data_IF_853425261415
#
_entry.id   IF_853425261415
#
_cell.length_a   1.000
_cell.length_b   1.000
_cell.length_c   1.000
_cell.angle_alpha   90.00
_cell.angle_beta   90.00
_cell.angle_gamma   90.00
#
_symmetry.space_group_name_H-M   'P 1'
#
loop_
_entity.id
_entity.type
_entity.pdbx_description
1 polymer ?
#
# COMPACT_ATOMS: atom_id res chain seq x y z
N UNK A 1 -4.19 -17.25 -21.89
CA UNK A 1 -4.28 -16.12 -21.27
C UNK A 1 -3.84 -16.04 -19.73
N UNK A 2 -4.03 -17.28 -18.94
CA UNK A 2 -3.79 -17.23 -17.40
C UNK A 2 -2.43 -17.11 -17.05
N UNK A 3 -1.25 -17.25 -18.25
CA UNK A 3 -0.21 -17.29 -17.57
C UNK A 3 0.76 -16.36 -18.10
N UNK A 4 0.09 -14.72 -18.45
CA UNK A 4 0.91 -13.75 -19.24
C UNK A 4 0.38 -12.89 -17.65
N UNK A 5 -0.45 -12.68 -17.25
CA UNK A 5 -0.96 -12.22 -16.14
C UNK A 5 -0.24 -12.65 -14.58
N UNK A 6 0.14 -13.47 -15.03
CA UNK A 6 0.88 -14.22 -13.64
C UNK A 6 2.03 -13.72 -13.72
N UNK A 7 2.34 -13.62 -15.24
CA UNK A 7 4.18 -12.75 -15.14
C UNK A 7 4.36 -10.98 -14.75
N UNK A 8 2.92 -10.73 -15.36
CA UNK A 8 3.43 -8.86 -15.10
C UNK A 8 2.77 -8.65 -13.34
N UNK A 9 2.53 -9.83 -12.73
CA UNK A 9 2.63 -9.32 -11.08
C UNK A 9 3.93 -9.52 -10.66
N UNK A 10 4.72 -9.88 -11.26
CA UNK A 10 5.97 -10.03 -10.42
C UNK A 10 7.04 -8.64 -11.29
N UNK A 11 6.18 -8.08 -12.37
CA UNK A 11 7.58 -7.31 -13.07
C UNK A 11 7.16 -6.20 -12.17
N UNK A 12 8.45 -5.15 -11.94
CA UNK A 12 8.93 -4.02 -11.04
C UNK A 12 9.70 -2.71 -12.14
N UNK A 13 8.38 -1.92 -12.44
CA UNK A 13 8.69 -0.59 -13.49
C UNK A 13 9.44 0.03 -12.96
N UNK A 14 10.45 1.00 -13.44
CA UNK A 14 11.51 1.77 -12.81
C UNK A 14 11.14 2.60 -13.85
N UNK A 15 10.23 3.83 -12.68
CA UNK A 15 9.85 5.50 -13.38
C UNK A 15 11.05 6.21 -13.34
N UNK A 16 11.92 6.19 -12.32
CA UNK A 16 12.78 7.01 -11.94
C UNK A 16 13.97 6.58 -11.13
N UNK A 17 15.03 6.42 -11.22
CA UNK A 17 16.31 6.40 -10.80
C UNK A 17 16.30 7.09 -9.84
N UNK A 18 15.91 8.36 -9.50
CA UNK A 18 16.29 9.20 -8.31
C UNK A 18 17.59 10.09 -8.53
N UNK A 19 17.96 10.23 -7.65
CA UNK A 19 19.40 10.63 -7.04
C UNK A 19 20.15 10.30 -5.71
N UNK A 20 21.31 10.13 -5.98
CA UNK A 20 22.06 9.92 -4.42
C UNK A 20 21.79 11.18 -3.57
N UNK A 21 22.23 11.15 -2.55
CA UNK A 21 21.98 11.92 -1.42
C UNK A 21 23.25 12.72 -0.80
N UNK A 22 23.80 13.65 -1.09
CA UNK A 22 25.33 14.22 -1.46
C UNK A 22 25.79 15.34 -0.75
N UNK A 23 24.82 15.99 0.07
CA UNK A 23 24.46 16.94 1.21
C UNK A 23 25.39 17.25 2.04
N UNK A 24 26.44 16.59 2.40
CA UNK A 24 27.23 16.20 3.77
C UNK A 24 26.33 15.55 4.71
N UNK A 25 26.57 15.53 5.91
CA UNK A 25 26.60 15.54 7.30
C UNK A 25 25.94 14.52 7.76
N UNK A 26 25.47 14.27 9.55
CA UNK A 26 25.71 13.13 10.23
C UNK A 26 24.01 12.42 9.36
N UNK A 27 23.30 12.80 8.47
CA UNK A 27 22.27 11.53 7.88
C UNK A 27 22.88 11.08 6.46
N UNK A 28 24.01 11.65 5.68
CA UNK A 28 24.29 10.83 4.80
C UNK A 28 24.41 9.43 4.46
N UNK A 29 25.07 9.07 5.89
CA UNK A 29 25.19 7.59 6.01
C UNK A 29 23.98 6.78 5.90
N UNK A 30 22.41 7.68 6.40
CA UNK A 30 21.42 6.55 6.46
C UNK A 30 21.17 6.42 5.09
N UNK A 31 21.33 7.22 3.98
CA UNK A 31 21.12 6.67 2.91
C UNK A 31 21.68 5.83 2.12
N UNK A 32 22.02 5.19 3.12
CA UNK A 32 23.06 3.74 2.17
C UNK A 32 22.22 3.06 3.32
N UNK A 33 22.39 1.43 2.71
CA UNK A 33 21.99 0.01 3.28
C UNK A 33 22.90 0.23 4.85
N UNK A 34 22.43 -0.44 5.55
CA UNK A 34 23.59 -0.88 6.65
C UNK A 34 24.26 -2.04 6.26
N UNK A 35 25.56 -1.53 7.42
CA UNK A 35 27.25 -2.31 6.89
C UNK A 35 27.19 -3.77 7.46
N UNK A 36 26.00 -4.59 8.10
CA UNK A 36 26.07 -5.58 8.08
C UNK A 36 26.77 -6.82 7.01
N UNK A 37 26.44 -6.54 5.74
CA UNK A 37 27.35 -6.80 4.57
C UNK A 37 28.61 -6.69 3.68
N UNK A 38 29.15 -6.91 2.95
CA UNK A 38 30.01 -6.70 2.15
C UNK A 38 29.96 -5.72 0.90
N UNK A 39 28.46 -5.51 0.97
CA UNK A 39 28.22 -4.35 -0.06
C UNK A 39 27.31 -3.23 0.66
N UNK A 40 27.32 -2.00 0.10
CA UNK A 40 25.92 -1.08 0.44
C UNK A 40 25.84 -0.57 -0.61
N UNK A 41 24.17 -0.78 -0.33
CA UNK A 41 23.12 0.15 -1.85
C UNK A 41 22.77 1.45 -1.27
N UNK A 42 22.88 2.70 -2.28
CA UNK A 42 22.32 3.74 -1.79
C UNK A 42 20.78 3.99 -1.57
N UNK A 43 20.13 4.55 -1.08
CA UNK A 43 18.61 5.13 -1.49
C UNK A 43 18.43 6.41 -1.82
N UNK A 44 17.93 6.36 -3.45
CA UNK A 44 18.72 7.59 -4.30
C UNK A 44 17.26 8.42 -4.01
N UNK A 45 17.03 9.27 -3.57
CA UNK A 45 15.92 10.43 -3.29
C UNK A 45 15.25 10.33 -4.93
N UNK A 46 14.13 10.37 -4.80
CA UNK A 46 13.24 10.44 -5.61
C UNK A 46 13.04 9.27 -6.71
N UNK A 47 13.86 8.34 -6.45
CA UNK A 47 13.44 6.85 -6.84
C UNK A 47 11.81 6.72 -7.17
N UNK A 48 11.60 6.38 -7.93
CA UNK A 48 10.04 5.70 -8.13
C UNK A 48 9.95 4.67 -9.18
N UNK A 49 9.20 3.67 -8.30
CA UNK A 49 8.88 2.43 -9.48
C UNK A 49 7.36 1.95 -9.13
N UNK A 50 7.08 1.44 -10.06
CA UNK A 50 5.69 0.80 -9.87
C UNK A 50 5.39 -0.60 -10.08
N UNK A 51 5.43 -1.59 -8.78
CA UNK A 51 4.76 -2.78 -9.19
C UNK A 51 3.58 -3.02 -9.15
N UNK A 52 2.86 -4.28 -9.86
CA UNK A 52 1.48 -4.67 -9.98
C UNK A 52 1.78 -5.95 -9.66
N UNK A 53 0.86 -5.76 -8.41
CA UNK A 53 0.67 -7.12 -7.70
C UNK A 53 -1.23 -7.52 -7.32
N UNK A 54 -1.40 -8.69 -7.59
CA UNK A 54 -2.85 -9.01 -7.65
C UNK A 54 -3.42 -8.48 -8.03
N UNK A 55 -3.86 -7.10 -8.88
CA UNK A 55 -4.50 -6.73 -9.59
C UNK A 55 -4.42 -5.58 -9.11
N UNK A 56 -3.75 -4.78 -7.96
CA UNK A 56 -3.44 -3.78 -7.42
C UNK A 56 -2.05 -2.97 -8.07
N UNK A 57 -1.66 -1.68 -8.42
CA UNK A 57 -0.43 -1.49 -9.01
C UNK A 57 0.13 -0.29 -7.44
N UNK A 58 0.99 -0.84 -7.25
CA UNK A 58 1.91 -0.35 -5.86
C UNK A 58 3.06 0.53 -6.74
N UNK A 59 2.58 2.21 -6.06
CA UNK A 59 3.80 3.24 -6.84
C UNK A 59 4.46 2.86 -5.07
N UNK A 60 5.84 2.94 -5.54
CA UNK A 60 7.08 3.21 -4.37
C UNK A 60 7.73 4.07 -5.11
N UNK A 61 8.12 4.99 -3.68
CA UNK A 61 8.81 6.47 -3.69
C UNK A 61 9.86 6.45 -2.44
N UNK A 62 11.45 7.19 -2.94
CA UNK A 62 11.93 7.40 -1.38
C UNK A 62 12.48 8.76 -1.69
N UNK A 63 11.41 9.50 -0.54
CA UNK A 63 11.96 10.88 -0.16
C UNK A 63 13.03 11.22 0.51
N UNK A 64 13.19 12.76 0.67
CA UNK A 64 13.76 13.06 1.36
C UNK A 64 13.22 13.23 3.08
N UNK A 65 13.67 12.78 3.65
CA UNK A 65 13.39 13.09 5.36
C UNK A 65 14.78 13.79 5.96
N UNK A 66 14.20 14.44 7.29
CA UNK A 66 14.73 15.15 7.97
C UNK A 66 15.49 14.40 8.67
N UNK A 67 15.52 12.95 9.14
CA UNK A 67 16.50 12.21 9.60
C UNK A 67 16.91 10.53 8.94
N UNK A 68 16.54 10.67 7.37
CA UNK A 68 17.06 9.86 6.25
C UNK A 68 16.42 9.68 5.23
N UNK A 69 16.15 8.93 4.53
CA UNK A 69 14.84 8.46 3.89
C UNK A 69 13.44 8.47 4.28
N UNK A 70 12.42 8.76 3.58
CA UNK A 70 11.23 8.31 3.78
C UNK A 70 11.01 7.38 2.43
N UNK A 71 10.35 5.96 2.83
CA UNK A 71 10.02 4.85 1.64
C UNK A 71 8.46 5.42 1.86
N UNK A 72 7.58 5.61 0.65
CA UNK A 72 6.13 6.10 0.29
C UNK A 72 5.96 4.74 -0.21
N UNK A 73 4.75 4.44 -0.01
CA UNK A 73 3.82 3.05 -0.72
C UNK A 73 2.43 3.63 -0.85
N UNK A 74 2.22 3.53 -2.08
CA UNK A 74 1.06 4.52 -2.99
C UNK A 74 0.34 3.48 -3.80
N UNK A 75 -0.95 2.65 -2.82
CA UNK A 75 -1.98 1.67 -3.93
C UNK A 75 -2.62 2.51 -5.09
N UNK A 76 -3.31 2.34 -6.20
CA UNK A 76 -4.14 2.47 -6.86
C UNK A 76 -5.61 2.87 -6.43
N UNK A 77 -5.60 2.26 -5.09
CA UNK A 77 -6.82 2.07 -4.14
C UNK A 77 -6.66 3.61 -3.60
N UNK A 78 -6.08 4.29 -3.46
CA UNK A 78 -6.15 5.90 -2.36
C UNK A 78 -5.36 5.49 -1.32
N UNK A 79 -4.52 4.32 -1.19
CA UNK A 79 -4.01 3.83 0.12
C UNK A 79 -2.66 4.14 0.15
N UNK A 80 -1.71 5.55 0.62
CA UNK A 80 -0.80 6.00 0.76
C UNK A 80 -0.16 5.32 2.54
N UNK A 81 0.57 5.20 2.58
CA UNK A 81 1.91 5.05 3.70
C UNK A 81 3.49 5.23 3.41
N UNK A 82 3.87 5.96 4.68
CA UNK A 82 5.36 6.38 4.25
C UNK A 82 5.88 5.12 5.99
N UNK A 83 7.38 4.99 5.76
CA UNK A 83 7.83 4.52 6.55
C UNK A 83 10.14 4.93 6.32
N UNK A 84 10.54 5.01 7.58
CA UNK A 84 11.90 5.08 7.63
C UNK A 84 12.77 4.04 6.94
N UNK A 85 12.31 2.59 6.91
CA UNK A 85 12.90 1.37 5.82
C UNK A 85 11.78 1.47 4.88
N UNK A 86 12.25 0.61 3.97
CA UNK A 86 10.73 -0.40 2.98
C UNK A 86 10.17 -1.09 3.54
N UNK A 87 10.66 -2.04 4.36
CA UNK A 87 10.04 -3.07 5.34
C UNK A 87 8.65 -2.52 6.21
N UNK A 88 8.80 -1.43 6.93
CA UNK A 88 8.26 -0.71 7.46
C UNK A 88 7.24 0.20 6.56
N UNK A 89 7.27 0.77 5.73
CA UNK A 89 6.42 1.13 4.48
C UNK A 89 5.61 0.03 3.94
N UNK A 90 5.73 -1.26 3.83
CA UNK A 90 5.23 -2.44 3.22
C UNK A 90 4.25 -2.67 4.54
N UNK A 91 5.01 -3.09 5.39
CA UNK A 91 4.17 -3.40 6.64
C UNK A 91 3.00 -2.92 7.05
N UNK A 92 3.06 -1.37 7.29
CA UNK A 92 2.16 -0.29 7.37
C UNK A 92 0.96 -0.99 6.26
N UNK A 93 1.10 -0.54 4.60
CA UNK A 93 0.66 -0.78 3.82
C UNK A 93 -0.79 -2.21 4.37
N UNK A 94 -0.05 -3.30 4.59
CA UNK A 94 -0.68 -4.64 4.60
C UNK A 94 -2.22 -4.73 5.91
N UNK A 95 -1.02 -3.51 7.12
CA UNK A 95 -2.22 -3.29 8.10
C UNK A 95 -3.11 -2.11 7.77
N UNK A 96 -2.83 -1.59 7.11
CA UNK A 96 -4.20 -0.39 6.31
C UNK A 96 -4.88 -1.16 5.59
N UNK A 97 -4.71 -2.38 4.57
CA UNK A 97 -5.26 -2.62 3.74
C UNK A 97 -6.03 -3.64 3.92
N UNK A 98 -5.31 -4.58 5.07
CA UNK A 98 -5.89 -5.89 5.97
C UNK A 98 -7.11 -5.21 7.13
N UNK A 99 -6.79 -4.04 7.54
CA UNK A 99 -7.73 -3.74 7.76
C UNK A 99 -9.29 -2.93 7.24
N UNK A 100 -8.75 -2.87 5.88
CA UNK A 100 -10.18 -2.30 4.63
C UNK A 100 -10.64 -3.84 3.92
N UNK A 101 -9.93 -4.69 4.06
CA UNK A 101 -10.37 -6.30 3.50
C UNK A 101 -11.12 -6.49 4.86
N UNK A 102 -11.27 -6.36 6.22
CA UNK A 102 -12.01 -6.67 7.24
C UNK A 102 -13.36 -6.21 7.56
N UNK A 103 -13.01 -4.43 6.96
CA UNK A 103 -14.17 -3.77 6.93
C UNK A 103 -15.61 -4.15 5.57
N UNK A 104 -14.63 -4.58 4.44
CA UNK A 104 -15.65 -4.46 3.20
C UNK A 104 -16.51 -5.58 3.58
N UNK A 105 -15.58 -7.13 4.21
CA UNK A 105 -16.59 -8.19 4.96
C UNK A 105 -17.20 -7.98 5.35
N UNK A 106 -17.61 -7.12 6.48
CA UNK A 106 -18.20 -6.50 7.45
C UNK A 106 -19.73 -6.24 6.52
N UNK A 107 -19.19 -5.14 5.69
CA UNK A 107 -20.00 -4.38 4.46
C UNK A 107 -20.70 -5.71 3.44
N UNK A 108 -19.97 -6.41 3.38
CA UNK A 108 -20.64 -7.59 2.46
C UNK A 108 -21.60 -8.46 3.68
N UNK A 109 -21.61 -8.60 4.43
CA UNK A 109 -22.35 -9.63 5.29
C UNK A 109 -23.27 -8.32 6.42
N UNK A 110 -24.40 -8.21 4.99
CA UNK A 110 -26.17 -7.83 5.78
C UNK A 110 -26.57 -7.10 4.79
N UNK A 111 -27.12 -7.98 3.43
CA UNK A 111 -28.85 -7.73 3.26
C UNK A 111 -29.59 -7.84 4.48
N UNK A 112 -29.68 -6.47 4.54
CA UNK A 112 -30.94 -6.01 4.95
C UNK A 112 -32.26 -6.71 5.26
N UNK A 113 -32.77 -7.38 6.16
CA UNK A 113 -34.02 -8.08 5.82
C UNK A 113 -35.33 -7.71 5.98
N UNK A 114 -35.58 -6.94 4.60
CA UNK A 114 -36.67 -6.68 4.07
C UNK A 114 -37.59 -7.50 3.33
N UNK A 115 -38.70 -8.09 4.32
CA UNK A 115 -39.86 -8.77 3.49
C UNK A 115 -40.62 -9.34 5.14
N UNK A 116 -41.96 -9.29 5.01
CA UNK A 116 -43.27 -8.38 4.55
C UNK A 116 -44.21 -8.77 5.16
N UNK A 117 -45.35 -7.93 5.35
CA UNK A 117 -46.75 -7.54 6.15
C UNK A 117 -47.37 -9.01 6.08
N UNK A 118 -47.59 -8.68 7.30
CA UNK A 118 -49.22 -9.33 7.19
C UNK A 118 -50.07 -8.42 8.25
N UNK A 119 -51.00 -7.67 7.32
CA UNK A 119 -51.91 -6.91 7.93
C UNK A 119 -52.98 -7.85 7.62
N UNK A 120 -53.77 -8.32 8.89
CA UNK A 120 -55.14 -8.40 8.92
C UNK A 120 -56.01 -7.34 8.49
N UNK A 121 -57.43 -7.35 8.08
CA UNK A 121 -58.34 -6.35 7.94
C UNK A 121 -59.94 -7.32 8.15
N UNK A 122 -60.28 -7.07 9.48
CA UNK A 122 -61.63 -7.26 9.54
C UNK A 122 -61.88 -6.21 10.53
N UNK A 123 -63.03 -5.16 10.27
CA UNK A 123 -63.55 -4.65 11.20
C UNK A 123 -65.59 -5.34 11.16
N UNK A 124 -65.86 -5.12 12.46
CA UNK A 124 -66.49 -4.15 13.34
C UNK A 124 -66.91 -4.75 14.35
N UNK A 125 -67.74 -3.83 15.71
CA UNK A 125 -68.07 -3.92 16.52
C UNK A 125 -69.14 -5.12 17.20
N UNK A 126 -68.53 -5.54 18.50
CA UNK A 126 -69.29 -4.89 19.65
C UNK A 126 -68.92 -5.55 20.51
#
# INVERSE_FOLDING_TARGET
MAAEEAEGDRVIEIVSAGSLYRRGGDWERKYWSCSRGKDRYPYPVGYHAVRHFSGISYAMEIQQGPRGPIFLVTSTEGDSVTGETPDFAWKNLQKKTGAKVRNWQIRRSFPQKIDGAEACPDFPHL
#
